data_IF_646438121179
#
_entry.id   IF_646438121179
#
_cell.length_a   1.000
_cell.length_b   1.000
_cell.length_c   1.000
_cell.angle_alpha   90.00
_cell.angle_beta   90.00
_cell.angle_gamma   90.00
#
_symmetry.space_group_name_H-M   'P 1'
#
loop_
_entity.id
_entity.type
_entity.pdbx_description
1 polymer ?
#
# COMPACT_ATOMS: atom_id res chain seq x y z
N UNK A 1 -67.99 -24.12 -34.87
CA UNK A 1 -67.75 -22.76 -35.12
C UNK A 1 -66.57 -23.00 -33.85
N UNK A 2 -65.24 -23.55 -34.53
CA UNK A 2 -64.55 -23.50 -33.87
C UNK A 2 -63.82 -22.41 -32.90
N UNK A 3 -63.50 -22.57 -31.72
CA UNK A 3 -62.99 -22.06 -30.57
C UNK A 3 -62.02 -21.49 -30.06
N UNK A 4 -60.94 -20.26 -31.28
CA UNK A 4 -59.60 -20.12 -30.41
C UNK A 4 -59.65 -19.78 -29.20
N UNK A 5 -58.36 -21.28 -28.78
CA UNK A 5 -57.76 -20.81 -27.64
C UNK A 5 -56.51 -20.10 -27.45
N UNK A 6 -56.78 -18.51 -26.91
CA UNK A 6 -55.71 -17.52 -26.59
C UNK A 6 -54.48 -18.27 -25.67
N UNK A 7 -53.35 -18.25 -26.09
CA UNK A 7 -52.09 -18.90 -25.23
C UNK A 7 -51.83 -17.42 -24.27
N UNK A 8 -52.04 -17.71 -23.04
CA UNK A 8 -51.68 -16.72 -21.73
C UNK A 8 -50.25 -16.51 -21.83
N UNK A 9 -49.41 -15.46 -22.85
CA UNK A 9 -48.13 -15.79 -22.13
C UNK A 9 -47.70 -14.92 -20.64
N UNK A 10 -47.59 -15.89 -19.99
CA UNK A 10 -46.83 -15.13 -18.42
C UNK A 10 -45.36 -14.57 -18.83
N UNK A 11 -45.37 -13.21 -18.01
CA UNK A 11 -44.05 -12.76 -18.25
C UNK A 11 -43.67 -12.97 -16.87
N UNK A 12 -42.03 -13.42 -17.41
CA UNK A 12 -41.12 -14.23 -16.49
C UNK A 12 -40.47 -12.40 -15.85
N UNK A 13 -40.67 -12.06 -14.41
CA UNK A 13 -39.87 -11.19 -14.45
C UNK A 13 -38.82 -11.52 -13.44
N UNK A 14 -37.82 -11.14 -14.11
CA UNK A 14 -36.34 -11.96 -13.77
C UNK A 14 -35.99 -10.69 -12.64
N UNK A 15 -36.39 -11.18 -11.69
CA UNK A 15 -35.37 -10.15 -10.24
C UNK A 15 -34.36 -10.42 -10.29
N UNK A 16 -33.69 -9.82 -10.32
CA UNK A 16 -32.25 -8.79 -10.40
C UNK A 16 -32.19 -8.71 -9.39
N UNK A 17 -30.59 -9.03 -8.50
CA UNK A 17 -30.30 -8.63 -7.01
C UNK A 17 -29.89 -7.57 -7.18
N UNK A 18 -30.30 -6.99 -6.47
CA UNK A 18 -29.82 -5.37 -6.33
C UNK A 18 -28.17 -5.18 -5.32
N UNK A 19 -27.68 -4.73 -6.25
CA UNK A 19 -26.27 -4.71 -6.48
C UNK A 19 -25.93 -3.86 -5.28
N UNK A 20 -25.59 -4.61 -4.06
CA UNK A 20 -24.50 -4.10 -3.01
C UNK A 20 -23.22 -3.66 -2.92
N UNK A 21 -23.30 -1.69 -2.63
CA UNK A 21 -21.78 -1.62 -2.76
C UNK A 21 -21.36 -1.87 -1.62
N UNK A 22 -19.65 -2.32 -2.35
CA UNK A 22 -18.60 -3.35 -1.49
C UNK A 22 -18.07 -2.57 -0.44
N UNK A 23 -17.94 -0.60 -1.16
CA UNK A 23 -17.41 0.19 -0.03
C UNK A 23 -18.37 1.11 0.33
N UNK A 24 -18.21 2.22 1.47
CA UNK A 24 -18.69 3.01 2.05
C UNK A 24 -17.70 4.12 2.13
N UNK A 25 -18.12 5.29 1.91
CA UNK A 25 -17.35 6.66 2.18
C UNK A 25 -18.00 6.97 3.20
N UNK A 26 -17.18 7.55 4.73
CA UNK A 26 -17.94 8.25 5.93
C UNK A 26 -18.69 9.46 5.05
N UNK A 27 -19.14 9.71 6.24
CA UNK A 27 -20.03 10.83 5.78
C UNK A 27 -19.64 12.21 6.77
N UNK A 28 -19.44 13.32 5.78
CA UNK A 28 -18.25 14.52 6.16
C UNK A 28 -19.23 15.63 6.41
N UNK A 29 -20.47 15.73 6.51
CA UNK A 29 -21.25 16.37 6.98
C UNK A 29 -21.00 17.59 8.26
N UNK A 30 -21.11 17.27 8.99
CA UNK A 30 -20.87 17.40 10.43
C UNK A 30 -18.96 18.00 10.35
N UNK A 31 -17.94 16.80 10.24
CA UNK A 31 -16.86 17.30 10.27
C UNK A 31 -16.45 16.84 9.03
N UNK A 32 -15.89 18.21 7.65
CA UNK A 32 -15.00 18.29 6.54
C UNK A 32 -13.89 17.92 6.77
N UNK A 33 -13.49 18.27 7.59
CA UNK A 33 -11.83 17.90 7.54
C UNK A 33 -11.55 16.32 8.42
N UNK A 34 -10.90 15.22 7.61
CA UNK A 34 -10.29 14.35 8.52
C UNK A 34 -9.49 14.83 9.22
N UNK A 35 -9.94 15.04 10.56
CA UNK A 35 -8.54 14.58 11.27
C UNK A 35 -7.22 13.46 11.28
N UNK A 36 -6.34 14.05 10.76
CA UNK A 36 -5.02 13.17 10.28
C UNK A 36 -5.08 11.69 11.56
N UNK A 37 -4.66 12.20 12.95
CA UNK A 37 -4.65 11.58 14.02
C UNK A 37 -5.89 10.39 13.72
N UNK A 38 -7.23 11.11 13.97
CA UNK A 38 -8.52 10.13 13.93
C UNK A 38 -8.28 9.01 12.63
N UNK A 39 -8.52 9.45 11.17
CA UNK A 39 -8.15 8.64 10.08
C UNK A 39 -6.97 7.72 10.76
N UNK A 40 -5.79 7.86 11.03
CA UNK A 40 -4.65 6.91 11.16
C UNK A 40 -5.36 5.86 12.75
N UNK A 41 -6.29 6.37 13.77
CA UNK A 41 -6.58 5.46 14.76
C UNK A 41 -7.70 4.41 13.88
N UNK A 42 -9.18 5.17 12.89
CA UNK A 42 -9.66 4.67 12.54
C UNK A 42 -9.08 3.46 11.17
N UNK A 43 -7.81 3.41 10.58
CA UNK A 43 -7.44 2.96 9.96
C UNK A 43 -6.91 1.71 10.39
N UNK A 44 -7.00 1.12 11.72
CA UNK A 44 -6.64 0.07 12.13
C UNK A 44 -5.41 -0.31 12.92
N UNK A 45 -4.31 0.95 12.23
CA UNK A 45 -3.26 0.94 12.48
C UNK A 45 -2.53 0.79 14.47
N UNK A 46 -1.78 -0.52 14.17
CA UNK A 46 -1.36 -0.33 16.09
C UNK A 46 -0.80 1.06 16.21
N UNK A 47 -1.56 1.95 17.45
CA UNK A 47 -0.77 2.68 17.88
C UNK A 47 0.38 2.56 18.79
N UNK A 48 1.94 2.64 18.08
CA UNK A 48 2.98 2.63 18.88
C UNK A 48 3.10 3.62 19.47
N UNK A 49 2.79 3.66 20.87
CA UNK A 49 3.76 4.20 21.91
C UNK A 49 5.10 3.78 22.32
N UNK A 50 5.55 4.39 21.61
CA UNK A 50 7.00 3.64 21.87
C UNK A 50 7.89 5.40 22.71
N UNK A 51 7.52 5.13 24.32
CA UNK A 51 8.40 5.99 25.16
C UNK A 51 10.02 5.48 25.45
N UNK A 52 10.75 5.37 23.98
CA UNK A 52 11.72 5.33 24.14
C UNK A 52 12.73 6.43 24.33
N UNK A 53 13.48 6.22 25.27
CA UNK A 53 14.66 7.06 26.11
C UNK A 53 15.61 7.52 25.46
N UNK A 54 15.78 8.61 25.91
CA UNK A 54 17.10 9.80 25.63
C UNK A 54 18.10 9.63 25.86
N UNK A 55 18.78 8.57 25.15
CA UNK A 55 20.54 8.69 24.97
C UNK A 55 21.71 8.90 24.03
N UNK A 56 21.42 9.44 22.91
CA UNK A 56 22.95 9.53 22.33
C UNK A 56 23.36 10.46 21.91
N UNK A 57 24.53 11.68 22.33
CA UNK A 57 24.59 12.59 22.05
C UNK A 57 25.72 12.33 20.41
N UNK A 58 24.98 12.74 19.52
CA UNK A 58 26.17 12.42 18.29
C UNK A 58 25.54 12.22 16.76
N UNK A 59 25.61 13.60 16.15
CA UNK A 59 25.66 14.41 15.10
C UNK A 59 24.61 14.02 14.00
N UNK A 60 24.33 14.92 12.90
CA UNK A 60 23.28 15.37 12.05
C UNK A 60 23.41 14.21 11.21
N UNK A 61 22.50 13.14 11.20
CA UNK A 61 22.26 12.77 9.61
C UNK A 61 20.43 12.57 9.20
N UNK A 62 19.93 13.02 7.98
CA UNK A 62 18.36 13.23 7.89
C UNK A 62 17.95 11.51 8.25
N UNK A 63 17.69 10.71 9.18
CA UNK A 63 16.61 9.82 8.75
C UNK A 63 16.03 9.01 7.73
N UNK A 64 16.75 8.90 6.87
CA UNK A 64 16.77 7.88 5.44
C UNK A 64 16.96 6.59 5.69
N UNK A 65 16.95 6.17 7.23
CA UNK A 65 17.79 5.05 7.23
C UNK A 65 16.08 3.74 7.89
N UNK A 66 14.82 4.66 7.81
CA UNK A 66 14.22 3.53 8.38
C UNK A 66 13.18 2.72 8.07
N UNK A 67 13.78 2.22 6.94
CA UNK A 67 13.33 1.27 5.89
C UNK A 67 14.67 0.56 5.35
N UNK A 68 15.30 0.28 6.04
CA UNK A 68 16.64 -0.97 5.67
C UNK A 68 15.95 -2.06 5.88
N UNK A 69 15.61 -2.77 4.99
CA UNK A 69 14.64 -3.74 4.58
C UNK A 69 15.89 -5.17 4.97
N UNK A 70 15.75 -6.40 4.92
CA UNK A 70 16.94 -7.19 5.25
C UNK A 70 17.71 -6.72 4.19
N UNK A 71 19.51 -7.00 4.72
CA UNK A 71 20.33 -6.81 3.98
C UNK A 71 20.78 -7.69 3.27
N UNK A 72 20.81 -7.37 1.97
CA UNK A 72 20.51 -8.15 1.03
C UNK A 72 22.43 -9.29 1.29
N UNK A 73 21.76 -9.99 0.91
CA UNK A 73 23.07 -11.50 1.20
C UNK A 73 23.07 -11.48 0.21
N UNK A 74 24.89 -12.15 -0.47
CA UNK A 74 25.25 -12.73 -1.39
C UNK A 74 24.16 -13.90 -1.60
N UNK A 75 23.74 -14.67 -0.96
CA UNK A 75 22.63 -15.71 -1.10
C UNK A 75 21.42 -15.76 -1.72
N UNK A 76 20.95 -14.48 -1.39
CA UNK A 76 19.64 -13.82 -1.67
C UNK A 76 19.90 -13.16 -2.88
N UNK A 77 20.64 -12.86 -3.52
CA UNK A 77 21.28 -12.37 -4.78
C UNK A 77 21.39 -13.63 -5.50
N UNK A 78 21.72 -14.34 -5.07
CA UNK A 78 21.91 -15.68 -5.96
C UNK A 78 20.46 -16.65 -6.20
N UNK A 79 19.33 -16.81 -5.25
CA UNK A 79 18.43 -17.07 -5.87
C UNK A 79 17.54 -16.10 -6.39
N UNK A 80 17.74 -14.97 -6.49
CA UNK A 80 17.04 -13.63 -7.37
C UNK A 80 17.06 -14.40 -8.99
N UNK A 81 16.05 -14.02 -9.68
CA UNK A 81 16.20 -14.17 -11.82
C UNK A 81 16.86 -13.17 -11.73
N UNK A 82 17.81 -13.39 -12.69
CA UNK A 82 18.56 -12.88 -13.76
C UNK A 82 17.93 -11.54 -14.43
N UNK A 83 16.73 -10.79 -14.10
CA UNK A 83 16.20 -9.65 -14.39
C UNK A 83 16.14 -8.48 -13.42
N UNK A 84 16.05 -9.05 -12.16
CA UNK A 84 15.92 -8.64 -10.75
C UNK A 84 17.43 -8.60 -10.10
N UNK A 85 18.24 -9.22 -11.14
CA UNK A 85 20.08 -9.01 -9.95
C UNK A 85 20.50 -7.64 -10.78
N UNK A 86 20.90 -6.98 -9.25
CA UNK A 86 21.90 -5.78 -9.92
C UNK A 86 23.16 -5.69 -9.97
N UNK A 87 24.01 -5.00 -10.80
CA UNK A 87 25.65 -5.18 -11.41
C UNK A 87 26.51 -4.87 -9.91
N UNK A 88 27.14 -5.64 -9.22
CA UNK A 88 28.03 -5.35 -8.38
C UNK A 88 28.61 -4.23 -8.56
N UNK A 89 28.85 -3.04 -7.50
CA UNK A 89 29.53 -1.72 -7.43
C UNK A 89 31.34 -2.03 -7.74
N UNK A 90 32.15 -1.44 -7.96
CA UNK A 90 33.39 -1.61 -8.25
C UNK A 90 33.61 -0.70 -7.36
N UNK A 91 34.97 -0.37 -6.13
CA UNK A 91 35.77 -0.09 -4.96
C UNK A 91 35.71 1.69 -5.70
N UNK A 92 36.52 2.19 -7.08
CA UNK A 92 36.07 3.21 -7.73
C UNK A 92 34.97 3.39 -7.31
N UNK A 93 33.70 3.09 -7.85
CA UNK A 93 32.36 3.76 -7.80
C UNK A 93 31.55 4.15 -6.74
N UNK A 94 32.09 3.33 -5.40
CA UNK A 94 31.49 3.28 -4.00
C UNK A 94 32.58 4.19 -4.08
N UNK A 95 33.67 4.99 -4.45
CA UNK A 95 34.03 5.90 -3.79
C UNK A 95 33.66 7.35 -4.76
N UNK A 96 32.91 7.61 -5.92
CA UNK A 96 32.59 8.16 -6.95
C UNK A 96 31.28 8.45 -6.23
N UNK A 97 30.63 7.76 -5.84
CA UNK A 97 29.15 7.76 -5.28
C UNK A 97 29.22 8.23 -4.04
N UNK A 98 29.89 8.16 -3.03
CA UNK A 98 29.80 8.72 -1.73
C UNK A 98 30.69 10.07 -1.88
N UNK A 99 31.89 10.41 -2.37
CA UNK A 99 32.33 11.78 -2.90
C UNK A 99 30.83 12.83 -3.54
N UNK A 100 29.86 12.27 -4.29
CA UNK A 100 29.29 13.13 -4.78
C UNK A 100 29.33 13.17 -6.43
N UNK A 101 30.26 12.73 -6.68
CA UNK A 101 30.48 13.33 -8.53
C UNK A 101 32.40 13.59 -9.04
N UNK A 102 31.90 14.19 -9.79
CA UNK A 102 33.42 14.85 -10.15
C UNK A 102 33.20 15.97 -9.83
N UNK A 103 34.72 16.95 -9.44
CA UNK A 103 34.56 18.19 -8.91
C UNK A 103 34.75 19.11 -10.39
#
# INVERSE_FOLDING_TARGET
MMGSKMASASRVVQVVEPHTPLIRFPDRRDNPKPNVSEALRSAGLPSHSSAISQHSKGSKSPDLLMYQGPPDTAEIIKTLPQKYRRKLVSQEEIEFIQRGGPE
#
